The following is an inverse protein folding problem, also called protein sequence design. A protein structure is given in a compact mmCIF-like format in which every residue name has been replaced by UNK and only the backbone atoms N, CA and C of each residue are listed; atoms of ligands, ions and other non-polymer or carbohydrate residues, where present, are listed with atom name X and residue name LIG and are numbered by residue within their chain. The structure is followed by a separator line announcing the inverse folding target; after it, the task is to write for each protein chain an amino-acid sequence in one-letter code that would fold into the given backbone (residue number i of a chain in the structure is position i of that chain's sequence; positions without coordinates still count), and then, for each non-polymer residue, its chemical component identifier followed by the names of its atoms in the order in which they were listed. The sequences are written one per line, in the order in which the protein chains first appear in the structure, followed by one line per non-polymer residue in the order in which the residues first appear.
data_IF_985321582015
#
_entry.id   IF_985321582015
#
_cell.length_a   1.000
_cell.length_b   1.000
_cell.length_c   1.000
_cell.angle_alpha   90.00
_cell.angle_beta   90.00
_cell.angle_gamma   90.00
#
_symmetry.space_group_name_H-M   'P 1'
#
loop_
_entity.id
_entity.type
_entity.pdbx_description
1 polymer ?
#
# COMPACT_ATOMS: atom_id res chain seq x y z
N UNK A 1 -29.17 1.48 2.73
CA UNK A 1 -28.43 2.22 3.16
C UNK A 1 -27.98 3.20 2.13
N UNK A 2 -27.87 4.65 2.90
CA UNK A 2 -27.87 5.69 1.74
C UNK A 2 -26.47 5.63 1.11
N UNK A 3 -26.14 5.48 -0.08
CA UNK A 3 -25.05 5.80 -0.68
C UNK A 3 -23.92 7.00 -0.18
N UNK A 4 -23.98 7.32 0.82
CA UNK A 4 -22.64 8.03 1.99
C UNK A 4 -21.94 7.67 1.75
N UNK A 5 -20.37 8.75 0.66
CA UNK A 5 -19.39 8.46 0.84
C UNK A 5 -18.57 9.75 0.07
N UNK A 6 -17.23 9.77 -0.26
CA UNK A 6 -16.80 10.72 -1.32
C UNK A 6 -15.81 9.56 -2.56
N UNK A 7 -15.83 9.82 -3.26
CA UNK A 7 -14.85 9.37 -4.53
C UNK A 7 -14.29 10.57 -5.13
N UNK A 8 -12.68 10.40 -4.95
CA UNK A 8 -12.01 11.40 -5.67
C UNK A 8 -11.19 10.78 -6.79
N UNK A 9 -11.21 11.80 -7.53
CA UNK A 9 -9.84 11.04 -8.45
C UNK A 9 -8.46 12.27 -8.37
N UNK A 10 -7.45 11.72 -8.10
CA UNK A 10 -6.42 12.73 -7.94
C UNK A 10 -5.45 12.51 -9.49
N UNK A 11 -5.60 13.74 -10.25
CA UNK A 11 -4.71 13.78 -11.41
C UNK A 11 -3.43 14.22 -10.95
N UNK A 12 -2.60 12.95 -11.53
CA UNK A 12 -1.21 13.10 -11.07
C UNK A 12 -0.31 14.28 -11.97
N UNK A 13 -0.58 14.89 -12.88
CA UNK A 13 0.17 15.45 -13.84
C UNK A 13 -0.78 16.06 -14.91
N UNK A 14 -0.51 17.39 -15.31
CA UNK A 14 -1.34 17.73 -16.32
C UNK A 14 -0.55 17.26 -18.25
N UNK A 15 0.02 16.58 -18.31
CA UNK A 15 0.98 15.88 -18.70
C UNK A 15 0.00 14.54 -19.39
N UNK A 16 -0.54 14.15 -20.64
CA UNK A 16 -0.74 12.67 -20.55
C UNK A 16 -0.27 11.45 -20.97
N UNK A 17 0.84 11.59 -21.08
CA UNK A 17 2.38 10.60 -21.42
C UNK A 17 2.58 10.34 -20.44
N UNK A 18 2.85 11.19 -19.47
CA UNK A 18 3.60 10.71 -18.20
C UNK A 18 2.89 9.70 -17.08
N UNK A 19 3.27 8.73 -16.79
CA UNK A 19 2.71 7.76 -15.61
C UNK A 19 3.63 8.04 -14.60
N UNK A 20 3.48 7.48 -13.57
CA UNK A 20 4.14 7.52 -11.50
C UNK A 20 5.16 7.23 -11.92
N UNK A 21 5.74 6.42 -12.55
CA UNK A 21 7.28 6.08 -12.69
C UNK A 21 7.98 6.65 -13.33
N UNK A 22 7.62 7.60 -14.35
CA UNK A 22 8.05 8.91 -14.78
C UNK A 22 8.55 9.98 -14.29
N UNK A 23 7.20 10.20 -13.41
CA UNK A 23 7.50 11.76 -12.75
C UNK A 23 9.29 11.78 -11.61
N UNK A 24 9.76 12.93 -11.64
CA UNK A 24 10.87 13.35 -11.02
C UNK A 24 10.54 13.27 -9.49
N UNK A 25 11.24 13.21 -8.41
CA UNK A 25 11.48 13.26 -7.51
C UNK A 25 10.26 14.23 -6.24
N UNK A 26 10.29 15.34 -6.82
CA UNK A 26 9.55 16.81 -6.12
C UNK A 26 8.03 17.00 -6.86
N UNK A 27 8.24 16.48 -8.27
CA UNK A 27 6.02 16.07 -8.28
C UNK A 27 5.89 14.86 -7.89
N UNK A 28 6.47 13.84 -7.91
CA UNK A 28 6.24 12.23 -7.00
C UNK A 28 5.67 12.91 -5.57
N UNK A 29 6.87 13.68 -4.79
CA UNK A 29 6.26 14.11 -3.82
C UNK A 29 4.98 15.34 -3.61
N UNK A 30 4.36 15.83 -4.36
CA UNK A 30 3.60 16.71 -4.46
C UNK A 30 2.21 15.64 -4.71
N UNK A 31 2.60 14.59 -5.45
CA UNK A 31 1.11 13.99 -5.50
C UNK A 31 1.58 12.85 -4.59
N UNK A 32 2.16 12.77 -3.38
CA UNK A 32 1.78 11.76 -1.84
C UNK A 32 1.34 12.76 -1.27
N UNK A 33 1.96 14.51 -1.46
CA UNK A 33 1.33 15.39 -0.63
C UNK A 33 -0.16 15.79 -0.06
N UNK A 34 -0.95 15.31 -1.54
CA UNK A 34 -2.25 14.96 -2.08
C UNK A 34 -2.88 14.34 -1.50
N UNK A 35 -2.12 13.55 -1.08
CA UNK A 35 -3.07 12.12 -1.10
C UNK A 35 -3.06 12.28 0.78
N UNK A 36 -2.48 13.29 1.90
CA UNK A 36 -2.18 13.36 2.83
C UNK A 36 -3.08 14.22 2.76
N UNK A 37 -3.06 15.21 2.13
CA UNK A 37 -4.27 16.76 2.21
C UNK A 37 -5.54 16.03 2.40
N UNK A 38 -5.83 15.42 1.27
CA UNK A 38 -6.90 14.92 1.31
C UNK A 38 -7.86 13.96 2.22
N UNK A 39 -6.52 12.74 2.41
CA UNK A 39 -7.13 12.06 3.43
C UNK A 39 -7.64 12.44 4.61
N UNK A 40 -6.63 13.61 5.15
CA UNK A 40 -7.11 14.30 6.42
C UNK A 40 -8.05 15.26 6.13
N UNK A 41 -8.42 15.55 5.08
CA UNK A 41 -9.65 16.07 5.35
C UNK A 41 -11.45 15.85 4.91
N UNK A 42 -11.31 14.38 4.26
CA UNK A 42 -12.51 13.70 4.44
C UNK A 42 -12.39 13.07 6.01
N UNK A 43 -11.23 12.67 6.35
CA UNK A 43 -11.14 12.28 7.89
C UNK A 43 -11.50 12.94 8.82
N UNK A 44 -12.30 14.39 8.58
CA UNK A 44 -12.63 15.40 9.50
C UNK A 44 -14.21 15.00 9.49
N UNK A 45 -15.17 14.12 8.11
CA UNK A 45 -16.42 13.72 8.81
C UNK A 45 -16.44 12.62 9.38
N UNK A 46 -17.39 12.57 10.38
CA UNK A 46 -17.63 11.60 11.01
C UNK A 46 -18.32 10.48 10.77
N UNK A 47 -19.00 10.78 9.59
CA UNK A 47 -19.79 9.81 8.75
C UNK A 47 -18.52 8.66 7.84
N UNK A 48 -17.89 9.08 7.61
CA UNK A 48 -17.06 8.25 6.87
C UNK A 48 -15.90 7.27 7.72
N UNK A 49 -15.59 6.18 7.94
CA UNK A 49 -15.04 5.27 8.39
C UNK A 49 -13.89 4.93 7.97
N UNK A 50 -13.65 4.96 6.87
CA UNK A 50 -12.21 4.80 5.94
C UNK A 50 -12.33 5.60 4.95
N UNK A 51 -10.58 5.99 4.84
CA UNK A 51 -10.45 5.87 3.18
C UNK A 51 -9.22 5.62 3.00
N UNK A 52 -10.27 4.72 1.35
CA UNK A 52 -8.98 4.09 0.76
C UNK A 52 -8.32 4.81 -0.37
N UNK A 53 -6.71 5.10 -0.33
CA UNK A 53 -6.04 5.46 -1.58
C UNK A 53 -5.48 4.40 -2.09
N UNK A 54 -5.65 4.08 -3.45
CA UNK A 54 -5.34 2.78 -4.62
C UNK A 54 -5.06 3.65 -6.08
N UNK A 55 -4.60 3.11 -6.58
CA UNK A 55 -3.95 3.49 -7.97
C UNK A 55 -4.07 2.17 -8.77
N UNK A 56 -4.83 1.84 -10.19
CA UNK A 56 -4.91 1.24 -10.96
C UNK A 56 -3.89 2.00 -12.44
N UNK A 57 -3.03 1.32 -12.75
CA UNK A 57 -2.08 1.23 -13.79
C UNK A 57 -2.24 0.51 -15.18
N UNK A 58 -2.83 0.39 -15.89
CA UNK A 58 -2.90 -0.19 -17.33
C UNK A 58 -4.16 -1.09 -17.28
N UNK A 59 -4.43 -1.40 -17.96
CA UNK A 59 -6.19 -2.22 -19.10
C UNK A 59 -6.31 -3.27 -17.54
N UNK A 60 -5.53 -4.24 -17.54
CA UNK A 60 -5.31 -5.51 -16.83
C UNK A 60 -5.08 -5.36 -15.18
N UNK A 61 -5.29 -3.70 -14.33
CA UNK A 61 -5.43 -3.07 -13.36
C UNK A 61 -6.73 -2.55 -13.03
N UNK A 62 -7.50 -2.78 -14.16
CA UNK A 62 -9.00 -1.68 -14.10
C UNK A 62 -8.61 -0.42 -14.25
N UNK A 63 -7.41 0.07 -14.69
CA UNK A 63 -7.55 1.60 -15.30
C UNK A 63 -8.72 1.54 -16.60
N UNK A 64 -9.58 2.40 -15.86
CA UNK A 64 -10.34 3.00 -17.50
C UNK A 64 -9.80 4.30 -17.94
N UNK A 65 -8.73 4.95 -17.84
CA UNK A 65 -8.27 6.25 -18.59
C UNK A 65 -6.84 5.56 -18.58
N UNK A 66 -6.21 6.00 -19.66
CA UNK A 66 -4.56 6.40 -19.92
C UNK A 66 -3.97 7.15 -19.01
N UNK A 67 -4.38 8.41 -18.77
CA UNK A 67 -4.00 9.51 -18.24
C UNK A 67 -3.56 9.19 -16.64
N UNK A 68 -2.74 9.62 -16.15
CA UNK A 68 -1.98 9.13 -14.54
C UNK A 68 -3.32 9.85 -13.64
N UNK A 69 -3.73 8.80 -13.01
CA UNK A 69 -4.60 9.11 -11.89
C UNK A 69 -4.50 8.37 -10.75
N UNK A 70 -4.66 8.43 -9.36
CA UNK A 70 -4.89 7.85 -8.43
C UNK A 70 -6.83 8.14 -8.13
N UNK A 71 -7.29 7.24 -6.81
CA UNK A 71 -8.35 7.20 -6.67
C UNK A 71 -8.48 6.99 -4.82
N UNK A 72 -8.98 8.11 -4.44
CA UNK A 72 -9.27 8.01 -2.74
C UNK A 72 -10.92 7.87 -2.68
N UNK A 73 -11.27 6.90 -2.24
CA UNK A 73 -12.88 6.50 -1.63
C UNK A 73 -13.02 6.19 -0.44
N UNK A 74 -13.65 6.97 0.41
CA UNK A 74 -14.04 7.20 1.52
C UNK A 74 -15.69 6.66 1.89
N UNK A 75 -15.94 5.57 2.89
CA UNK A 75 -16.71 4.91 3.16
C UNK A 75 -17.14 4.75 4.42
N UNK A 76 -18.62 4.65 4.79
CA UNK A 76 -19.08 4.68 6.08
C UNK A 76 -18.87 3.19 6.94
N UNK A 77 -18.41 2.85 6.28
CA UNK A 77 -18.39 1.37 6.94
C UNK A 77 -16.53 0.73 6.38
N UNK A 78 -15.84 0.29 7.87
CA UNK A 78 -14.23 -0.54 7.54
C UNK A 78 -14.25 -1.28 6.20
N UNK A 79 -13.73 -1.69 5.29
CA UNK A 79 -13.84 -2.63 4.59
C UNK A 79 -13.32 -3.73 5.11
N UNK A 80 -13.87 -4.96 5.02
CA UNK A 80 -13.89 -6.71 4.85
C UNK A 80 -12.68 -6.63 5.34
N UNK A 81 -11.52 -6.39 4.41
CA UNK A 81 -10.13 -6.83 4.32
C UNK A 81 -9.29 -6.48 4.97
N UNK A 82 -9.61 -4.81 5.41
CA UNK A 82 -9.07 -3.67 6.52
C UNK A 82 -9.57 -4.72 7.98
N UNK A 83 -10.55 -5.16 8.26
CA UNK A 83 -11.00 -5.70 9.84
C UNK A 83 -10.29 -6.69 9.42
N UNK A 84 -10.63 -8.05 8.97
CA UNK A 84 -9.59 -9.15 8.76
C UNK A 84 -8.14 -8.60 9.23
N UNK A 85 -7.27 -7.74 8.58
CA UNK A 85 -6.18 -6.91 9.04
C UNK A 85 -5.88 -6.65 10.55
N UNK A 86 -6.99 -6.11 10.64
CA UNK A 86 -6.81 -5.24 12.05
C UNK A 86 -6.99 -6.60 13.32
N UNK A 87 -7.91 -7.75 13.05
CA UNK A 87 -8.22 -8.70 13.84
C UNK A 87 -6.93 -9.32 13.97
N UNK A 88 -5.79 -9.43 13.07
CA UNK A 88 -4.98 -10.29 12.54
C UNK A 88 -3.94 -9.58 13.69
N UNK A 89 -3.28 -8.10 13.18
CA UNK A 89 -2.59 -7.47 14.26
C UNK A 89 -2.90 -7.12 15.63
N UNK A 90 -4.30 -7.16 16.22
CA UNK A 90 -4.75 -6.97 17.21
C UNK A 90 -4.32 -8.51 18.01
N UNK A 91 -4.62 -9.63 17.49
CA UNK A 91 -4.04 -10.65 17.90
C UNK A 91 -2.46 -11.41 18.30
N UNK A 92 -1.84 -10.77 17.12
CA UNK A 92 -0.57 -11.06 17.15
C UNK A 92 -0.53 -10.15 18.50
N UNK A 93 -0.61 -8.76 18.80
CA UNK A 93 -0.46 -7.67 20.00
C UNK A 93 -0.44 -8.47 21.06
N UNK A 94 -1.99 -9.33 21.16
CA UNK A 94 -2.22 -9.89 22.24
C UNK A 94 -1.72 -11.31 22.93
N UNK A 95 -0.86 -11.62 21.74
CA UNK A 95 0.05 -13.26 22.11
C UNK A 95 1.49 -12.15 22.20
N UNK A 96 2.15 -11.31 21.90
CA UNK A 96 3.32 -10.88 21.97
C UNK A 96 3.57 -9.89 22.37
N UNK A 97 2.82 -8.60 22.98
CA UNK A 97 2.49 -7.12 22.96
C UNK A 97 3.37 -6.41 22.47
N UNK A 98 3.61 -6.67 20.91
CA UNK A 98 4.30 -6.50 19.78
C UNK A 98 3.58 -6.10 18.44
N UNK A 99 3.89 -5.46 17.76
CA UNK A 99 3.19 -5.06 16.42
C UNK A 99 3.44 -5.92 15.64
N UNK A 100 2.85 -7.00 15.06
CA UNK A 100 3.58 -7.95 13.94
C UNK A 100 4.05 -7.41 12.66
N UNK A 101 4.14 -6.60 11.81
CA UNK A 101 4.82 -5.53 11.00
C UNK A 101 6.08 -5.07 11.72
N UNK A 102 6.37 -4.88 12.86
CA UNK A 102 7.40 -4.64 13.17
C UNK A 102 8.78 -5.59 13.68
N UNK A 103 7.86 -6.34 13.96
CA UNK A 103 8.56 -7.50 13.88
C UNK A 103 8.88 -8.32 12.49
N UNK A 104 8.20 -8.16 11.37
CA UNK A 104 8.49 -8.46 10.46
C UNK A 104 9.30 -7.88 9.37
N UNK A 105 9.56 -6.68 9.94
CA UNK A 105 10.38 -5.67 9.07
C UNK A 105 11.79 -6.29 10.20
N UNK A 106 12.00 -6.12 11.30
CA UNK A 106 13.37 -6.76 11.83
C UNK A 106 13.36 -7.62 11.38
N UNK A 107 12.69 -9.09 11.53
CA UNK A 107 13.31 -10.15 10.36
C UNK A 107 13.70 -10.14 9.25
N UNK A 108 13.46 -9.44 8.33
CA UNK A 108 13.63 -9.42 7.07
C UNK A 108 14.67 -8.32 6.87
N UNK A 109 15.26 -7.32 7.90
CA UNK A 109 15.61 -7.02 7.70
C UNK A 109 17.26 -7.61 8.12
N UNK A 110 16.90 -8.34 9.06
CA UNK A 110 18.28 -9.08 9.80
C UNK A 110 18.35 -10.34 8.61
N UNK A 111 17.46 -11.13 8.15
CA UNK A 111 17.89 -11.82 6.64
C UNK A 111 18.35 -11.26 5.71
N UNK A 112 17.73 -10.20 5.47
CA UNK A 112 18.00 -9.77 3.67
C UNK A 112 17.31 -10.15 2.53
N UNK A 113 16.88 -11.50 2.84
CA UNK A 113 16.40 -12.23 1.76
C UNK A 113 15.50 -11.95 0.62
N UNK A 114 14.37 -11.50 1.16
CA UNK A 114 13.15 -10.74 0.99
C UNK A 114 13.20 -9.45 0.47
N UNK A 115 14.46 -8.42 1.24
CA UNK A 115 14.20 -6.71 0.86
C UNK A 115 14.63 -6.52 -0.82
N UNK A 116 13.62 -5.53 -0.99
CA UNK A 116 13.87 -5.30 -2.47
C UNK A 116 14.65 -4.01 -2.33
N UNK A 117 14.69 -3.01 -1.61
CA UNK A 117 15.09 -1.51 -1.24
C UNK A 117 14.62 -1.22 0.10
N UNK A 118 15.18 -0.05 0.51
CA UNK A 118 15.39 0.78 1.88
C UNK A 118 16.06 1.64 2.01
N UNK A 119 15.79 2.82 2.43
CA UNK A 119 16.23 4.20 2.92
C UNK A 119 16.54 4.30 4.05
N UNK A 120 16.20 5.77 4.50
CA UNK A 120 16.30 6.03 5.85
C UNK A 120 15.52 5.95 6.69
N UNK A 121 13.93 5.76 5.67
CA UNK A 121 12.56 5.91 6.82
C UNK A 121 11.87 4.65 6.36
N UNK A 122 12.40 4.13 4.97
CA UNK A 122 11.10 2.97 4.38
C UNK A 122 11.89 1.57 4.06
N UNK A 123 11.42 0.59 3.81
CA UNK A 123 11.65 -0.72 3.64
C UNK A 123 10.69 -1.00 2.68
N UNK A 124 11.31 -1.53 1.39
CA UNK A 124 10.28 -2.50 0.48
C UNK A 124 11.16 -4.13 0.76
N UNK A 125 9.74 -4.55 0.82
CA UNK A 125 9.78 -6.27 0.95
C UNK A 125 9.08 -7.02 -0.19
N UNK A 126 9.06 -8.18 -0.47
CA UNK A 126 7.84 -9.74 -1.18
C UNK A 126 7.82 -9.85 0.29
N UNK A 127 6.38 -9.99 0.72
CA UNK A 127 5.86 -10.71 1.74
C UNK A 127 6.11 -12.36 1.88
N UNK A 128 6.47 -12.53 2.63
CA UNK A 128 6.91 -14.67 3.36
C UNK A 128 5.30 -14.66 2.59
N UNK A 129 4.30 -14.61 3.24
CA UNK A 129 3.13 -15.01 3.03
C UNK A 129 2.54 -14.28 1.34
N UNK A 130 3.26 -13.57 0.10
CA UNK A 130 2.58 -13.22 -1.06
C UNK A 130 1.49 -13.66 -1.76
N UNK A 131 0.29 -13.17 -1.97
CA UNK A 131 -0.54 -13.71 -2.93
C UNK A 131 -0.32 -13.69 -4.82
N UNK A 132 0.45 -13.11 -5.03
CA UNK A 132 0.19 -12.22 -6.18
C UNK A 132 2.04 -12.73 -6.63
N UNK A 133 1.99 -13.14 -7.68
CA UNK A 133 3.68 -12.72 -8.05
C UNK A 133 4.48 -11.48 -8.17
N UNK A 134 5.21 -11.28 -7.62
CA UNK A 134 5.80 -10.09 -7.15
C UNK A 134 5.34 -8.86 -6.44
N UNK A 135 3.75 -9.27 -5.54
CA UNK A 135 3.44 -8.10 -4.50
C UNK A 135 4.78 -7.73 -3.76
N UNK A 136 4.53 -6.55 -3.36
CA UNK A 136 5.57 -5.90 -2.59
C UNK A 136 4.66 -5.11 -1.81
N UNK A 137 5.43 -5.03 -0.28
CA UNK A 137 4.96 -4.30 0.82
C UNK A 137 6.21 -3.27 0.71
N UNK A 138 5.80 -1.10 1.04
CA UNK A 138 6.46 -0.67 1.76
C UNK A 138 5.97 -0.54 2.64
N UNK A 139 6.61 -0.21 3.75
CA UNK A 139 6.54 -0.02 5.29
C UNK A 139 7.36 1.00 5.72
N UNK A 140 6.85 1.65 6.59
CA UNK A 140 8.04 2.71 7.25
C UNK A 140 8.57 2.15 8.42
N UNK A 141 10.02 2.13 8.44
CA UNK A 141 10.53 1.42 9.33
C UNK A 141 9.95 1.74 11.13
N UNK A 142 9.72 3.22 11.03
CA UNK A 142 8.86 3.29 12.39
C UNK A 142 7.63 2.90 12.59
N UNK A 143 7.41 2.25 13.76
CA UNK A 143 5.57 2.12 14.07
C UNK A 143 5.27 3.58 13.54
N UNK A 144 4.19 3.61 13.11
CA UNK A 144 3.04 4.16 12.61
C UNK A 144 1.65 3.42 12.13
N UNK A 145 0.72 4.05 12.73
CA UNK A 145 -0.66 3.25 12.16
C UNK A 145 -1.16 4.09 11.23
N UNK A 146 -1.15 5.47 10.96
CA UNK A 146 -1.52 6.44 9.89
C UNK A 146 -0.16 6.76 9.23
N UNK A 147 -0.95 6.63 7.94
CA UNK A 147 0.23 7.42 6.63
C UNK A 147 0.09 9.05 6.76
N UNK A 148 -1.22 9.27 7.33
CA UNK A 148 -1.36 10.53 7.20
C UNK A 148 -0.03 11.67 8.57
N UNK A 149 0.64 10.57 9.01
CA UNK A 149 1.33 11.12 10.37
C UNK A 149 2.42 11.56 9.23
N UNK A 150 3.02 11.20 8.57
CA UNK A 150 4.06 10.96 7.68
C UNK A 150 4.60 12.82 8.00
N UNK A 151 5.99 13.11 8.29
CA UNK A 151 6.57 14.19 8.11
C UNK A 151 7.28 14.35 6.88
N UNK A 152 7.73 15.94 6.21
CA UNK A 152 7.76 16.56 5.38
C UNK A 152 8.96 15.62 4.72
N UNK A 153 9.98 14.92 5.86
CA UNK A 153 11.19 14.30 5.50
C UNK A 153 10.73 13.07 4.99
N UNK A 154 9.82 12.19 5.90
CA UNK A 154 9.74 11.13 5.47
C UNK A 154 9.01 11.09 3.97
N UNK A 155 7.68 11.64 3.44
CA UNK A 155 7.23 11.91 2.72
C UNK A 155 8.35 11.82 1.33
N UNK A 156 9.31 13.04 1.58
CA UNK A 156 10.72 12.46 0.66
C UNK A 156 11.25 11.60 0.22
N UNK A 157 11.31 10.86 1.07
CA UNK A 157 12.02 9.43 1.46
C UNK A 157 11.32 8.80 0.72
N UNK A 158 9.57 8.78 0.97
CA UNK A 158 8.95 7.84 0.97
C UNK A 158 8.57 8.05 -1.01
N UNK A 159 8.11 9.13 -1.61
CA UNK A 159 8.53 9.85 -2.85
C UNK A 159 9.69 8.76 -3.56
N UNK A 160 10.94 9.20 -2.91
CA UNK A 160 12.56 8.67 -3.55
C UNK A 160 12.07 6.65 -3.49
N UNK A 161 11.91 6.48 -2.84
CA UNK A 161 11.55 4.38 -2.48
C UNK A 161 10.16 3.74 -3.56
N UNK A 162 9.18 4.96 -3.23
CA UNK A 162 8.36 4.24 -4.03
C UNK A 162 8.22 4.44 -5.73
N UNK A 163 8.99 5.67 -6.05
CA UNK A 163 9.79 5.77 -7.79
C UNK A 163 10.57 4.81 -7.89
N UNK A 164 11.64 4.49 -6.75
CA UNK A 164 12.62 3.39 -7.08
C UNK A 164 11.86 2.58 -7.59
N UNK A 165 10.85 1.63 -6.80
CA UNK A 165 10.68 0.62 -6.58
C UNK A 165 9.26 0.04 -8.01
N UNK A 166 8.55 1.20 -8.25
CA UNK A 166 7.63 1.25 -9.59
C UNK A 166 8.74 1.03 -10.84
N UNK A 167 9.71 2.02 -10.84
CA UNK A 167 10.93 1.75 -12.12
C UNK A 167 11.56 0.54 -12.31
N UNK A 168 11.80 -0.66 -10.83
CA UNK A 168 12.31 -1.95 -11.24
C UNK A 168 11.10 -2.42 -11.72
N UNK A 169 10.01 -2.10 -11.02
CA UNK A 169 8.66 -3.01 -11.43
C UNK A 169 8.29 -3.11 -12.73
N UNK A 170 8.52 -1.53 -13.78
CA UNK A 170 8.17 -1.70 -14.71
C UNK A 170 9.29 -2.25 -16.15
N UNK A 171 10.56 -2.19 -15.48
CA UNK A 171 11.74 -2.35 -16.01
C UNK A 171 11.83 -4.13 -16.04
N UNK A 172 11.93 -4.29 -14.99
CA UNK A 172 12.13 -6.03 -14.55
C UNK A 172 11.15 -7.04 -14.85
N UNK A 173 9.95 -6.49 -15.24
CA UNK A 173 8.50 -7.04 -15.49
C UNK A 173 8.09 -7.11 -16.64
N UNK A 174 8.75 -6.07 -17.82
CA UNK A 174 8.12 -5.60 -19.60
C UNK A 174 6.58 -4.85 -19.07
N UNK A 175 7.00 -3.73 -18.23
CA UNK A 175 5.50 -2.68 -18.09
C UNK A 175 4.44 -3.45 -18.00
N UNK A 176 4.42 -4.18 -16.60
CA UNK A 176 3.19 -4.58 -16.39
C UNK A 176 2.37 -3.80 -16.04
N UNK A 177 0.69 -4.53 -15.77
CA UNK A 177 -0.11 -3.54 -15.10
C UNK A 177 0.26 -3.84 -13.78
N UNK A 178 -0.55 -2.46 -13.12
CA UNK A 178 -0.14 -2.92 -11.41
C UNK A 178 -1.50 -2.20 -10.70
N UNK A 179 -1.88 -2.27 -9.17
CA UNK A 179 -2.17 -1.65 -8.56
C UNK A 179 -1.42 -1.63 -7.27
N UNK A 180 -1.57 -0.14 -6.90
CA UNK A 180 -1.13 -0.48 -5.38
C UNK A 180 -2.61 0.17 -4.50
N UNK A 181 -2.43 -0.01 -2.90
CA UNK A 181 -3.36 0.32 -2.24
C UNK A 181 -2.72 0.47 -0.66
N UNK A 182 -2.73 1.58 -0.51
CA UNK A 182 -2.18 2.52 1.15
C UNK A 182 -3.04 1.71 2.12
N UNK A 183 -2.64 0.70 2.94
CA UNK A 183 -3.55 -0.03 3.95
C UNK A 183 -2.87 1.07 5.48
N UNK A 184 -4.28 2.24 5.35
CA UNK A 184 -3.34 2.73 7.05
C UNK A 184 -5.37 2.69 7.94
N UNK A 185 -4.62 2.98 8.97
CA UNK A 185 -5.93 2.74 10.41
C UNK A 185 -7.43 3.60 10.16
N UNK A 186 -7.87 3.09 10.31
CA UNK A 186 -9.72 3.38 10.73
C UNK A 186 -9.70 4.89 11.12
N UNK A 187 -10.48 5.53 10.82
CA UNK A 187 -10.93 7.03 11.32
C UNK A 187 -11.24 6.37 12.81
N UNK A 188 -10.65 7.46 13.92
CA UNK A 188 -10.75 7.13 15.11
C UNK A 188 -11.81 7.63 16.61
N UNK A 189 -13.10 7.97 15.35
CA UNK A 189 -14.71 8.82 15.85
C UNK A 189 -15.18 7.66 17.29
N UNK A 190 -14.90 8.04 18.06
CA UNK A 190 -15.75 6.92 19.03
C UNK A 190 -16.87 6.13 18.86
N UNK A 191 -16.89 5.06 18.86
CA UNK A 191 -17.76 4.20 18.71
C UNK A 191 -17.75 3.04 19.22
N UNK A 192 -19.16 2.21 20.04
CA UNK A 192 -19.08 0.57 20.82
C UNK A 192 -18.27 0.07 19.68
N UNK A 193 -17.59 -1.13 19.93
CA UNK A 193 -16.57 -1.70 19.85
C UNK A 193 -15.60 -1.49 19.19
N UNK A 194 -14.98 -0.18 18.43
CA UNK A 194 -13.77 0.11 18.24
C UNK A 194 -12.62 -0.63 18.91
N UNK A 195 -11.73 -0.96 18.34
CA UNK A 195 -10.41 -1.38 18.32
C UNK A 195 -9.91 -0.46 19.21
N UNK A 196 -8.95 -1.20 20.98
CA UNK A 196 -8.23 -0.13 21.86
C UNK A 196 -6.93 0.40 21.52
N UNK A 197 -6.64 -1.03 20.61
CA UNK A 197 -4.71 -1.20 20.76
C UNK A 197 -4.02 -0.87 19.07
N UNK A 198 -5.12 0.11 18.14
CA UNK A 198 -4.93 0.21 16.69
C UNK A 198 -3.23 0.84 16.59
N UNK A 199 -2.92 1.93 17.95
CA UNK A 199 -1.84 3.00 17.79
C UNK A 199 -0.69 1.90 18.31
N UNK A 200 -0.82 0.77 18.72
CA UNK A 200 0.18 -0.16 18.95
C UNK A 200 0.00 -1.33 18.40
N UNK A 201 -0.95 -1.88 17.54
CA UNK A 201 -0.79 -2.98 16.84
C UNK A 201 -1.06 -3.02 15.05
N UNK A 202 -1.58 -1.68 14.98
CA UNK A 202 -1.56 -1.48 13.55
C UNK A 202 -0.39 -0.87 12.81
N UNK A 203 0.04 -1.02 11.93
CA UNK A 203 1.13 -0.38 11.40
C UNK A 203 0.72 0.00 9.29
N UNK A 204 0.71 0.91 8.93
CA UNK A 204 0.39 1.47 7.94
C UNK A 204 1.23 0.96 6.66
N UNK A 205 0.74 0.82 5.88
CA UNK A 205 1.76 0.30 4.97
C UNK A 205 1.15 0.44 3.16
N UNK A 206 1.88 -0.13 2.12
CA UNK A 206 1.85 0.38 0.73
C UNK A 206 1.61 -1.17 -0.36
N UNK A 207 0.50 -1.80 0.04
CA UNK A 207 0.90 -3.04 -1.15
C UNK A 207 0.57 -2.74 -2.46
N UNK A 208 1.74 -3.33 -3.44
CA UNK A 208 1.94 -2.96 -4.86
C UNK A 208 1.98 -4.58 -5.48
N UNK A 209 0.92 -4.08 -6.32
CA UNK A 209 0.51 -6.16 -7.08
C UNK A 209 0.58 -5.75 -8.48
N UNK A 210 1.72 -6.54 -9.23
CA UNK A 210 2.05 -6.46 -10.54
C UNK A 210 0.05 -7.35 -11.15
N UNK A 211 0.06 -7.15 -11.82
CA UNK A 211 -1.40 -8.23 -12.77
C UNK A 211 -0.10 -8.52 -13.44
N UNK A 212 0.08 -9.97 -13.14
CA UNK A 212 0.95 -10.99 -13.81
C UNK A 212 0.20 -12.59 -14.37
N UNK A 213 -0.31 -12.39 -12.91
CA UNK A 213 -1.48 -13.72 -13.49
C UNK A 213 -3.08 -13.30 -13.35
N UNK A 214 -3.75 -13.88 -13.42
CA UNK A 214 -5.55 -13.53 -13.19
C UNK A 214 -6.10 -14.80 -12.62
N UNK A 215 -6.49 -13.97 -11.26
CA UNK A 215 -7.44 -15.37 -10.15
C UNK A 215 -8.50 -16.21 -11.16
N UNK A 216 -8.57 -17.46 -10.63
CA UNK A 216 -9.35 -18.47 -11.66
C UNK A 216 -10.48 -18.64 -10.26
N UNK A 217 -11.46 -19.76 -11.08
CA UNK A 217 -12.44 -20.31 -10.07
C UNK A 217 -12.11 -20.90 -8.57
N UNK A 218 -11.12 -21.37 -8.37
CA UNK A 218 -10.40 -21.77 -7.27
C UNK A 218 -10.00 -20.76 -6.31
N UNK A 219 -9.26 -19.55 -6.69
CA UNK A 219 -9.26 -18.38 -5.87
C UNK A 219 -10.54 -17.72 -5.46
N UNK A 220 -11.85 -17.80 -6.80
CA UNK A 220 -13.08 -17.04 -6.38
C UNK A 220 -13.64 -17.75 -5.56
N UNK A 221 -13.79 -18.85 -5.32
CA UNK A 221 -14.90 -19.67 -4.73
C UNK A 221 -14.07 -19.78 -3.32
N UNK A 222 -12.63 -19.60 -3.36
CA UNK A 222 -12.33 -20.00 -1.57
C UNK A 222 -11.38 -18.75 -1.09
N UNK A 223 -10.74 -17.78 -1.93
CA UNK A 223 -10.24 -16.72 -1.16
C UNK A 223 -8.54 -17.26 -0.73
N UNK A 224 -8.35 -18.49 -1.28
CA UNK A 224 -6.57 -18.72 -1.03
C UNK A 224 -6.04 -18.52 -2.72
N UNK A 225 -4.87 -17.69 -2.67
CA UNK A 225 -4.14 -17.60 -3.86
C UNK A 225 -3.48 -18.75 -4.31
N UNK A 226 -2.85 -19.38 -5.60
CA UNK A 226 -1.57 -19.92 -6.19
C UNK A 226 -0.86 -18.96 -6.49
N UNK A 227 0.27 -18.93 -5.70
CA UNK A 227 1.84 -18.11 -6.01
C UNK A 227 2.98 -18.68 -6.88
N UNK A 228 2.71 -18.76 -8.11
CA UNK A 228 3.77 -19.27 -8.94
C UNK A 228 5.25 -18.87 -8.64
N UNK A 229 5.49 -17.85 -8.00
CA UNK A 229 7.09 -17.38 -7.43
C UNK A 229 7.19 -16.98 -6.40
N UNK A 230 8.36 -17.91 -5.60
CA UNK A 230 8.92 -17.79 -4.46
C UNK A 230 9.29 -16.51 -4.39
N UNK A 231 8.33 -15.83 -2.88
CA UNK A 231 8.99 -14.75 -2.78
C UNK A 231 10.59 -14.50 -2.46
N UNK A 232 11.05 -14.80 -2.50
CA UNK A 232 12.70 -15.01 -2.06
C UNK A 232 12.88 -15.04 -3.65
N UNK A 233 13.07 -15.54 -4.45
CA UNK A 233 13.16 -15.06 -6.14
C UNK A 233 12.64 -13.63 -6.39
N UNK A 234 11.78 -13.19 -6.39
CA UNK A 234 11.21 -12.04 -6.62
C UNK A 234 11.67 -11.12 -5.88
N UNK A 235 12.46 -11.24 -4.94
CA UNK A 235 13.04 -10.25 -3.86
C UNK A 235 14.31 -10.08 -4.56
N UNK A 236 15.07 -11.06 -4.91
CA UNK A 236 16.23 -10.87 -5.45
C UNK A 236 16.27 -10.38 -6.67
N UNK A 237 15.31 -11.00 -7.51
CA UNK A 237 14.96 -10.34 -9.17
C UNK A 237 14.84 -9.00 -9.14
N UNK A 238 14.47 -8.47 -8.35
CA UNK A 238 14.07 -6.68 -8.27
C UNK A 238 15.10 -5.89 -7.44
N UNK A 239 15.50 -6.70 -6.60
CA UNK A 239 16.55 -6.19 -6.00
C UNK A 239 18.16 -6.29 -7.15
N UNK A 240 18.56 -7.37 -7.77
CA UNK A 240 19.14 -6.74 -9.04
C UNK A 240 18.98 -6.06 -9.62
N UNK A 241 18.25 -5.28 -10.32
CA UNK A 241 17.64 -4.68 -11.16
C UNK A 241 18.77 -3.24 -11.07
N UNK A 242 19.16 -2.91 -11.88
CA UNK A 242 20.03 -1.44 -12.04
C UNK A 242 18.73 -0.30 -12.94
N UNK A 243 18.41 0.41 -12.20
CA UNK A 243 17.50 1.57 -13.00
C UNK A 243 17.46 2.89 -12.52
#
# INVERSE_FOLDING_TARGET
MNGIGAHEVIIETPDHTKQMQDFDLPHLEKVIQTYQIRSLDLKKDPRLKYSMIFKNYGREAGASLYHSHTQLISTPVTPKRVKEELKGTQWYYEYKERCIFCDIIEDEISRGERVVAMNSDFITLVPYASRFPFELWLLPMRHSPDFDSISDGERQSLAQILGLVLKKLIKGLSNPSYNFIFHTAPNRFPHPGYWQTIDKDYHWHIEIMPRLTRPGGFEWGTGFYINPTPPEEAAQFLRDLTV
#
